data_IF_642093911512
#
_entry.id   IF_642093911512
#
_cell.length_a   1.000
_cell.length_b   1.000
_cell.length_c   1.000
_cell.angle_alpha   90.00
_cell.angle_beta   90.00
_cell.angle_gamma   90.00
#
_symmetry.space_group_name_H-M   'P 1'
#
loop_
_entity.id
_entity.type
_entity.pdbx_description
1 polymer ?
#
# COMPACT_ATOMS: atom_id res chain seq x y z
N UNK A 1 26.11 15.12 4.18
CA UNK A 1 24.85 14.61 3.85
C UNK A 1 24.45 13.95 2.90
N UNK A 2 24.61 12.36 2.92
CA UNK A 2 24.31 11.72 1.60
C UNK A 2 22.85 11.76 0.84
N UNK A 3 22.56 12.47 0.10
CA UNK A 3 21.32 12.43 -0.46
C UNK A 3 21.08 11.03 -1.35
N UNK A 4 19.79 10.94 -1.33
CA UNK A 4 19.01 9.82 -1.92
C UNK A 4 17.62 10.56 -2.54
N UNK A 5 17.54 9.93 -3.41
CA UNK A 5 16.04 9.82 -4.34
C UNK A 5 15.64 8.86 -4.75
N UNK A 6 14.31 8.16 -4.68
CA UNK A 6 13.43 7.16 -5.27
C UNK A 6 12.23 7.83 -5.99
N UNK A 7 12.18 7.06 -7.05
CA UNK A 7 10.63 7.18 -7.63
C UNK A 7 9.82 5.94 -7.40
N UNK A 8 8.39 5.83 -7.19
CA UNK A 8 7.70 4.77 -7.15
C UNK A 8 6.87 5.07 -7.45
N UNK A 9 5.66 4.25 -8.01
CA UNK A 9 4.35 4.32 -8.27
C UNK A 9 3.43 3.64 -7.11
N UNK A 10 2.70 3.97 -6.68
CA UNK A 10 2.03 3.68 -5.98
C UNK A 10 0.63 2.88 -6.52
N UNK A 11 0.49 1.50 -6.46
CA UNK A 11 -0.54 0.73 -6.82
C UNK A 11 -2.02 1.16 -6.49
N UNK A 12 -2.05 2.28 -5.11
CA UNK A 12 -3.06 2.50 -4.81
C UNK A 12 -3.56 3.99 -4.12
N UNK A 13 -4.82 4.67 -4.13
CA UNK A 13 -5.02 5.93 -3.75
C UNK A 13 -5.71 5.50 -2.49
N UNK A 14 -5.92 6.87 -1.91
CA UNK A 14 -6.79 7.20 -1.11
C UNK A 14 -7.96 7.25 -0.75
N UNK A 15 -8.71 6.52 -0.48
CA UNK A 15 -10.43 6.27 -1.38
C UNK A 15 -10.67 5.05 -1.58
N UNK A 16 -9.78 4.39 -2.53
CA UNK A 16 -9.82 3.17 -2.86
C UNK A 16 -10.63 2.11 -2.09
N UNK A 17 -11.32 1.16 -2.44
CA UNK A 17 -11.81 0.08 -2.47
C UNK A 17 -11.51 -1.69 -2.75
N UNK A 18 -10.69 -2.37 -1.71
CA UNK A 18 -9.91 -3.13 -1.49
C UNK A 18 -10.86 -4.58 -1.18
N UNK A 19 -10.72 -5.49 -2.20
CA UNK A 19 -11.64 -6.51 -1.47
C UNK A 19 -10.89 -7.58 -0.71
N UNK A 20 -11.02 -8.07 0.56
CA UNK A 20 -9.72 -8.91 0.99
C UNK A 20 -10.17 -10.26 1.64
N UNK A 21 -10.21 -11.51 1.26
CA UNK A 21 -10.65 -12.92 1.30
C UNK A 21 -9.69 -13.21 2.71
N UNK A 22 -10.59 -13.45 3.46
CA UNK A 22 -10.39 -13.59 4.86
C UNK A 22 -11.12 -14.99 4.99
N UNK A 23 -10.64 -16.30 5.53
CA UNK A 23 -11.35 -17.36 6.13
C UNK A 23 -12.86 -17.56 5.55
N UNK A 24 -13.27 -17.41 4.21
CA UNK A 24 -14.21 -17.38 3.59
C UNK A 24 -15.19 -16.55 3.43
N UNK A 25 -14.94 -15.73 3.77
CA UNK A 25 -15.27 -13.51 3.63
C UNK A 25 -15.03 -13.02 3.04
N UNK A 26 -15.40 -12.74 2.12
CA UNK A 26 -15.44 -11.12 1.49
C UNK A 26 -15.35 -10.20 2.34
N UNK A 27 -14.78 -9.00 2.76
CA UNK A 27 -14.47 -8.02 2.98
C UNK A 27 -14.27 -6.93 2.40
N UNK A 28 -15.38 -5.71 2.51
CA UNK A 28 -14.71 -4.70 1.76
C UNK A 28 -13.83 -3.48 2.46
N UNK A 29 -13.00 -3.13 2.38
CA UNK A 29 -12.17 -2.27 3.14
C UNK A 29 -11.38 -1.21 2.47
N UNK A 30 -11.80 0.53 2.89
CA UNK A 30 -11.57 1.46 2.31
C UNK A 30 -9.88 1.91 2.58
N UNK A 31 -9.42 2.12 1.77
CA UNK A 31 -7.64 2.97 1.99
C UNK A 31 -8.18 4.58 2.76
N UNK A 32 -7.20 4.49 3.50
CA UNK A 32 -7.43 5.98 4.48
C UNK A 32 -6.07 7.03 4.63
N UNK A 33 -5.31 5.51 4.89
CA UNK A 33 -3.67 6.37 4.64
C UNK A 33 -3.06 5.09 3.78
N UNK A 34 -1.82 6.08 3.26
CA UNK A 34 -0.64 5.91 2.83
C UNK A 34 0.88 5.97 2.61
N UNK A 35 1.64 4.88 3.89
CA UNK A 35 2.83 5.04 4.33
C UNK A 35 4.09 4.45 2.84
N UNK A 36 5.07 5.37 2.70
CA UNK A 36 6.23 5.09 1.53
C UNK A 36 7.33 4.82 2.69
N UNK A 37 7.82 3.36 2.47
CA UNK A 37 8.87 3.04 3.23
C UNK A 37 10.16 3.31 2.28
N UNK A 38 11.19 3.55 1.94
CA UNK A 38 12.01 3.52 1.28
C UNK A 38 13.59 3.66 2.12
N UNK A 39 14.08 2.22 1.83
CA UNK A 39 15.56 1.74 2.61
C UNK A 39 16.62 2.47 1.89
N UNK A 40 17.88 2.97 2.49
CA UNK A 40 18.30 3.72 1.85
C UNK A 40 20.00 2.69 1.85
N UNK A 41 19.90 1.49 2.00
CA UNK A 41 21.01 0.46 2.31
C UNK A 41 20.43 -0.45 1.23
N UNK A 42 19.68 -0.48 0.64
CA UNK A 42 18.90 -1.77 -0.17
C UNK A 42 18.72 -1.21 -1.20
N UNK A 43 18.01 0.16 -1.12
CA UNK A 43 16.95 0.92 -2.24
C UNK A 43 15.77 0.40 -2.75
N UNK A 44 15.26 -0.53 -1.61
CA UNK A 44 13.79 -1.14 -1.94
C UNK A 44 12.82 0.28 -1.69
N UNK A 45 11.54 0.12 -2.06
CA UNK A 45 10.48 0.62 -1.92
C UNK A 45 9.84 -0.25 -1.48
N UNK A 46 8.61 0.14 0.01
CA UNK A 46 7.25 -0.67 0.52
C UNK A 46 6.27 0.77 0.33
N UNK A 47 5.18 -0.14 0.40
CA UNK A 47 3.84 0.62 0.24
C UNK A 47 3.16 0.02 1.69
N UNK A 48 2.57 0.66 2.58
CA UNK A 48 1.74 -0.15 3.26
C UNK A 48 0.51 0.95 3.56
N UNK A 49 -0.88 0.89 4.22
CA UNK A 49 -1.84 1.20 4.07
C UNK A 49 -2.66 0.72 5.14
N UNK A 50 -3.07 2.12 5.95
CA UNK A 50 -4.16 1.81 6.62
C UNK A 50 -5.76 1.45 5.51
N UNK A 51 -6.36 0.82 6.66
CA UNK A 51 -8.11 0.65 6.27
C UNK A 51 -9.06 0.69 7.10
N UNK A 52 -9.57 1.46 6.80
CA UNK A 52 -11.12 2.25 7.25
C UNK A 52 -10.68 2.61 8.46
N UNK A 53 -9.72 3.89 8.91
CA UNK A 53 -9.10 4.39 9.57
C UNK A 53 -8.92 3.74 11.04
N UNK A 54 -8.43 1.99 11.24
CA UNK A 54 -8.08 1.33 11.57
C UNK A 54 -6.70 1.56 12.88
N UNK A 55 -6.04 2.62 12.16
CA UNK A 55 -4.76 3.17 13.16
C UNK A 55 -3.89 1.70 12.53
N UNK A 56 -4.39 0.64 11.78
CA UNK A 56 -2.76 -0.37 11.69
C UNK A 56 -2.86 0.08 9.88
N UNK A 57 -1.25 -0.40 10.01
CA UNK A 57 -0.93 -0.47 8.79
C UNK A 57 -0.42 -1.85 8.17
N UNK A 58 -0.86 -2.13 7.15
CA UNK A 58 -1.13 -3.74 6.33
C UNK A 58 -0.41 -3.60 5.26
N UNK A 59 0.25 -4.64 4.72
CA UNK A 59 1.19 -4.70 3.18
C UNK A 59 0.10 -5.61 2.14
N UNK A 60 -0.82 -5.07 1.67
CA UNK A 60 -1.07 -5.92 0.53
C UNK A 60 -0.59 -5.75 -0.72
N UNK A 61 -0.79 -7.23 -1.23
CA UNK A 61 -0.10 -7.39 -2.73
C UNK A 61 -1.05 -6.58 -3.77
N UNK A 62 -0.08 -5.73 -4.64
CA UNK A 62 -0.88 -5.54 -5.77
C UNK A 62 -2.30 -6.43 -6.61
N UNK A 63 -3.03 -5.90 -6.68
CA UNK A 63 -3.92 -6.37 -8.07
C UNK A 63 -3.39 -6.60 -9.50
N UNK A 64 -3.26 -7.44 -10.46
CA UNK A 64 -3.33 -7.25 -11.82
C UNK A 64 -3.83 -5.72 -12.16
N UNK A 65 -4.89 -4.91 -11.73
CA UNK A 65 -5.70 -4.11 -12.11
C UNK A 65 -4.60 -2.44 -11.59
N UNK A 66 -4.18 -2.94 -10.27
CA UNK A 66 -3.73 -1.94 -9.48
C UNK A 66 -2.29 -1.61 -10.58
N UNK A 67 -1.70 -2.53 -11.13
CA UNK A 67 -0.31 -1.83 -11.44
C UNK A 67 -0.25 -2.01 -13.07
N UNK A 68 -1.29 -1.56 -13.92
CA UNK A 68 -2.35 -1.06 -14.93
C UNK A 68 -2.15 0.79 -14.84
N UNK A 69 -2.07 1.46 -13.91
CA UNK A 69 -1.86 3.28 -13.86
C UNK A 69 -1.04 3.31 -14.73
#
# INVERSE_FOLDING_TARGET
MKYAEFKAVCPYEIGDKIKVIQEEREEVHTITDIVCMHYLKTGAVQFLFELDNSGKLVSIAPTEEACKQ
#
